data_IF_635311571776
#
_entry.id   IF_635311571776
#
_cell.length_a   1.000
_cell.length_b   1.000
_cell.length_c   1.000
_cell.angle_alpha   90.00
_cell.angle_beta   90.00
_cell.angle_gamma   90.00
#
_symmetry.space_group_name_H-M   'P 1'
#
loop_
_entity.id
_entity.type
_entity.pdbx_description
1 polymer ?
#
# COMPACT_ATOMS: atom_id res chain seq x y z
N UNK A 1 26.39 -25.62 -18.88
CA UNK A 1 26.25 -24.19 -18.90
C UNK A 1 24.44 -23.63 -17.82
N UNK A 2 24.96 -23.34 -16.98
CA UNK A 2 23.24 -22.44 -16.34
C UNK A 2 23.49 -21.39 -16.66
N UNK A 3 22.62 -20.66 -17.07
CA UNK A 3 22.59 -19.38 -17.62
C UNK A 3 22.38 -18.41 -16.65
N UNK A 4 23.31 -17.59 -16.92
CA UNK A 4 23.18 -16.25 -15.95
C UNK A 4 22.15 -15.85 -16.05
N UNK A 5 20.74 -15.72 -15.79
CA UNK A 5 19.95 -14.75 -15.55
C UNK A 5 20.02 -13.80 -14.43
N UNK A 6 20.46 -12.48 -14.53
CA UNK A 6 20.39 -11.53 -13.79
C UNK A 6 19.13 -11.49 -12.85
N UNK A 7 18.81 -11.51 -11.75
CA UNK A 7 17.78 -11.67 -10.83
C UNK A 7 17.01 -9.87 -11.39
N UNK A 8 15.80 -9.93 -11.58
CA UNK A 8 15.47 -8.42 -12.06
C UNK A 8 15.41 -7.47 -11.06
N UNK A 9 15.74 -6.28 -11.76
CA UNK A 9 16.15 -5.14 -10.41
C UNK A 9 14.89 -4.51 -9.56
N UNK A 10 14.16 -5.41 -9.38
CA UNK A 10 12.30 -5.25 -8.42
C UNK A 10 13.20 -6.25 -7.33
N UNK A 11 13.44 -7.48 -7.40
CA UNK A 11 13.99 -8.35 -6.40
C UNK A 11 14.58 -7.77 -5.58
N UNK A 12 16.00 -6.82 -6.54
CA UNK A 12 17.06 -6.18 -5.17
C UNK A 12 16.84 -5.11 -4.80
N UNK A 13 15.45 -4.45 -5.42
CA UNK A 13 15.11 -2.98 -4.57
C UNK A 13 14.19 -3.32 -3.24
N UNK A 14 13.40 -4.35 -3.27
CA UNK A 14 13.12 -4.98 -1.72
C UNK A 14 14.13 -5.76 -1.23
N UNK A 15 14.93 -6.25 -1.36
CA UNK A 15 16.23 -6.66 -0.46
C UNK A 15 16.82 -5.73 0.57
N UNK A 16 17.22 -4.93 -0.91
CA UNK A 16 18.06 -3.63 -0.26
C UNK A 16 17.39 -2.85 0.99
N UNK A 17 15.94 -2.88 0.67
CA UNK A 17 14.99 -1.81 1.82
C UNK A 17 15.17 -2.97 3.37
N UNK A 18 14.54 -4.14 2.70
CA UNK A 18 14.92 -5.23 3.79
C UNK A 18 16.35 -4.90 4.47
N UNK A 19 17.16 -5.36 3.92
CA UNK A 19 18.99 -4.74 4.81
C UNK A 19 18.86 -3.05 5.10
N UNK A 20 18.07 -2.48 4.48
CA UNK A 20 18.33 -1.13 5.46
C UNK A 20 17.41 -1.37 6.39
N UNK A 21 16.61 -1.70 6.64
CA UNK A 21 15.58 -2.10 7.68
C UNK A 21 16.24 -2.54 8.87
N UNK A 22 16.96 -3.85 8.51
CA UNK A 22 17.78 -3.97 9.58
C UNK A 22 19.14 -3.76 9.48
N UNK A 23 19.37 -2.67 9.16
CA UNK A 23 20.58 -2.42 9.62
C UNK A 23 20.16 -0.86 10.52
N UNK A 24 18.91 -0.06 10.19
CA UNK A 24 18.62 0.49 10.79
C UNK A 24 17.82 0.52 12.16
N UNK A 25 17.59 -1.25 12.29
CA UNK A 25 16.78 -1.62 13.68
C UNK A 25 18.19 -1.90 14.49
N UNK A 26 19.14 -2.35 13.59
CA UNK A 26 20.59 -2.38 14.48
C UNK A 26 20.99 -1.80 15.20
N UNK A 27 20.91 -0.40 14.44
CA UNK A 27 21.78 0.85 14.98
C UNK A 27 20.97 1.19 16.74
N UNK A 28 19.28 1.04 16.57
CA UNK A 28 18.87 1.26 17.69
C UNK A 28 18.87 0.70 18.51
N UNK A 29 19.11 -1.04 18.32
CA UNK A 29 19.32 -1.70 19.38
C UNK A 29 20.94 -1.73 20.28
N UNK A 30 21.64 -1.49 18.98
CA UNK A 30 23.12 -1.23 19.40
C UNK A 30 23.28 0.26 20.51
N UNK A 31 22.40 0.94 20.10
CA UNK A 31 21.95 2.76 20.47
C UNK A 31 21.96 2.87 22.10
N UNK A 32 21.34 1.55 22.48
CA UNK A 32 21.04 1.68 24.21
C UNK A 32 22.04 0.61 24.92
N UNK A 33 23.07 0.29 24.54
CA UNK A 33 24.08 -0.77 24.81
C UNK A 33 25.29 0.05 24.78
N UNK A 34 25.30 1.01 25.67
CA UNK A 34 26.72 1.74 26.14
C UNK A 34 26.99 0.90 27.24
N UNK A 35 27.97 -0.48 27.12
CA UNK A 35 28.70 -1.27 28.17
C UNK A 35 29.25 -0.24 29.14
N UNK A 36 28.61 -0.60 30.40
CA UNK A 36 28.81 -0.75 31.67
C UNK A 36 29.53 -1.83 31.65
N UNK A 37 30.96 -2.10 31.76
CA UNK A 37 31.36 -3.20 32.21
C UNK A 37 31.64 -3.33 33.39
N UNK A 38 30.86 -4.00 34.14
CA UNK A 38 30.84 -5.05 35.92
C UNK A 38 29.95 -4.45 36.86
N UNK A 39 29.04 -5.77 37.07
CA UNK A 39 29.25 -6.24 38.47
C UNK A 39 27.90 -7.56 37.92
N UNK A 40 28.77 -8.50 38.90
CA UNK A 40 27.91 -9.27 38.69
C UNK A 40 26.15 -9.37 39.38
N UNK A 41 25.28 -9.79 38.79
CA UNK A 41 24.00 -10.13 39.50
C UNK A 41 23.47 -10.49 38.73
N UNK A 42 23.70 -12.11 38.50
CA UNK A 42 22.58 -12.97 38.47
C UNK A 42 21.24 -13.04 39.57
N UNK A 43 20.43 -12.36 38.75
CA UNK A 43 18.80 -12.30 39.53
C UNK A 43 17.89 -11.08 38.65
N UNK A 44 16.87 -11.53 38.35
CA UNK A 44 15.66 -10.74 38.33
C UNK A 44 15.50 -9.76 36.64
N UNK A 45 16.16 -10.48 35.72
CA UNK A 45 15.63 -10.09 34.30
C UNK A 45 14.10 -10.61 33.90
N UNK A 46 14.12 -11.39 34.54
CA UNK A 46 13.17 -12.48 33.64
C UNK A 46 11.96 -11.37 34.21
N UNK A 47 11.95 -11.22 35.78
CA UNK A 47 10.65 -9.98 36.45
C UNK A 47 10.53 -9.07 35.70
N UNK A 48 11.56 -8.55 35.27
CA UNK A 48 11.40 -6.85 34.40
C UNK A 48 11.04 -7.10 33.26
N UNK A 49 11.44 -8.33 32.02
CA UNK A 49 10.53 -8.55 31.02
C UNK A 49 9.36 -9.23 31.08
N UNK A 50 8.74 -9.73 32.28
CA UNK A 50 7.57 -10.15 32.46
C UNK A 50 6.88 -9.49 33.05
N UNK A 51 7.50 -7.92 33.28
CA UNK A 51 6.47 -7.06 34.01
C UNK A 51 6.22 -6.15 33.06
N UNK A 52 7.49 -5.85 31.99
CA UNK A 52 7.31 -5.40 30.73
C UNK A 52 6.03 -5.70 30.06
N UNK A 53 6.18 -7.36 30.16
CA UNK A 53 5.26 -8.29 29.39
C UNK A 53 3.94 -8.30 29.96
N UNK A 54 3.41 -7.88 31.06
CA UNK A 54 2.43 -7.37 32.06
C UNK A 54 1.69 -6.10 31.95
N UNK A 55 2.38 -5.42 31.47
CA UNK A 55 2.40 -4.23 31.50
C UNK A 55 1.69 -4.12 29.76
N UNK A 56 2.20 -4.63 28.39
CA UNK A 56 2.09 -4.77 27.69
C UNK A 56 0.64 -5.71 27.57
N UNK A 57 0.65 -6.53 28.12
CA UNK A 57 -0.69 -7.59 28.15
C UNK A 57 -1.89 -7.17 28.75
N UNK A 58 -2.11 -5.51 30.06
CA UNK A 58 -3.22 -5.61 30.45
C UNK A 58 -2.99 -4.31 29.65
N UNK A 59 -2.66 -3.38 29.28
CA UNK A 59 -2.89 -2.33 29.19
C UNK A 59 -2.72 -1.73 27.69
N UNK A 60 -3.32 -2.62 26.29
CA UNK A 60 -4.18 -2.15 25.09
C UNK A 60 -5.17 -1.41 25.87
N UNK A 61 -4.36 0.09 25.83
CA UNK A 61 -5.46 1.59 25.66
C UNK A 61 -6.23 1.92 25.08
N UNK A 62 -7.24 2.31 24.87
CA UNK A 62 -8.47 2.36 24.41
C UNK A 62 -8.07 3.16 22.89
N UNK A 63 -7.21 3.83 23.26
CA UNK A 63 -6.31 4.83 22.01
C UNK A 63 -5.55 3.43 21.23
N UNK A 64 -4.78 2.87 22.06
CA UNK A 64 -3.65 1.70 21.24
C UNK A 64 -4.92 0.79 20.52
N UNK A 65 -5.72 0.17 20.75
CA UNK A 65 -6.67 -0.73 19.69
C UNK A 65 -7.53 0.34 19.02
N UNK A 66 -7.92 1.35 19.06
CA UNK A 66 -8.37 2.60 18.26
C UNK A 66 -7.49 2.63 16.72
N UNK A 67 -6.24 3.09 17.25
CA UNK A 67 -5.05 3.23 16.26
C UNK A 67 -4.92 1.58 15.51
N UNK A 68 -4.76 0.49 15.97
CA UNK A 68 -4.71 -0.79 15.43
C UNK A 68 -5.82 -1.04 15.06
N UNK A 69 -6.87 -0.63 15.40
CA UNK A 69 -8.41 -0.74 14.26
C UNK A 69 -8.27 0.47 12.61
N UNK A 70 -7.78 1.56 13.30
CA UNK A 70 -7.71 2.39 12.04
C UNK A 70 -6.48 2.03 11.28
N UNK A 71 -5.53 1.39 11.52
CA UNK A 71 -4.11 0.82 10.71
C UNK A 71 -4.68 -0.11 10.03
N UNK A 72 -5.62 -1.17 10.70
CA UNK A 72 -6.03 -1.89 9.72
C UNK A 72 -7.39 -1.96 8.53
N UNK A 73 -8.03 -0.93 8.81
CA UNK A 73 -8.77 -0.56 7.44
C UNK A 73 -7.98 0.47 6.52
N UNK A 74 -7.50 1.27 7.67
CA UNK A 74 -5.77 1.88 5.99
C UNK A 74 -5.32 0.96 4.93
N UNK A 75 -4.64 -0.37 5.95
CA UNK A 75 -4.34 -1.26 5.00
C UNK A 75 -5.29 -2.15 3.88
N UNK A 76 -6.54 -1.98 4.60
CA UNK A 76 -7.72 -2.77 3.71
C UNK A 76 -8.15 -2.00 2.43
N UNK A 77 -7.89 -0.62 2.88
CA UNK A 77 -8.04 0.80 1.84
C UNK A 77 -7.28 0.93 0.65
N UNK A 78 -6.10 0.39 1.11
CA UNK A 78 -4.83 0.78 0.56
C UNK A 78 -4.51 -1.42 -0.91
N UNK A 79 -5.11 -1.93 -0.38
CA UNK A 79 -5.21 -2.96 -1.43
C UNK A 79 -6.11 -3.05 -2.15
N UNK A 80 -7.07 -2.38 -1.64
CA UNK A 80 -8.58 -1.83 -2.45
C UNK A 80 -7.66 -1.14 -3.50
N UNK A 81 -7.33 -0.13 -3.30
CA UNK A 81 -7.06 1.24 -4.03
C UNK A 81 -6.07 0.90 -4.72
N UNK A 82 -5.03 -0.43 -4.83
CA UNK A 82 -4.03 -1.08 -5.71
C UNK A 82 -4.71 -1.78 -6.77
N UNK A 83 -5.49 -2.69 -6.33
CA UNK A 83 -6.75 -3.67 -6.37
C UNK A 83 -7.37 -2.95 -8.00
N UNK A 84 -8.09 -1.99 -7.47
CA UNK A 84 -8.55 -0.82 -8.45
C UNK A 84 -7.48 -0.04 -9.16
N UNK A 85 -6.63 0.11 -9.12
CA UNK A 85 -5.07 0.62 -9.68
C UNK A 85 -5.27 -0.03 -11.39
N UNK A 86 -4.67 -1.61 -10.94
CA UNK A 86 -4.71 -2.67 -11.60
C UNK A 86 -5.85 -2.77 -12.61
N UNK A 87 -7.39 -3.03 -12.07
CA UNK A 87 -8.37 -3.29 -13.05
C UNK A 87 -8.31 -1.89 -13.85
N UNK A 88 -8.45 -0.97 -13.52
CA UNK A 88 -8.38 0.29 -14.56
C UNK A 88 -7.38 0.24 -15.82
N UNK A 89 -6.25 -0.04 -15.41
CA UNK A 89 -5.02 -0.74 -16.59
C UNK A 89 -5.96 -1.63 -17.63
N UNK A 90 -6.27 -2.46 -16.75
CA UNK A 90 -6.79 -3.48 -17.77
C UNK A 90 -8.01 -2.86 -18.68
N UNK A 91 -8.58 -2.28 -17.92
CA UNK A 91 -9.80 -1.76 -18.91
C UNK A 91 -9.71 -1.50 -19.51
N UNK A 92 -8.26 -0.06 -19.93
CA UNK A 92 -7.97 1.00 -20.11
C UNK A 92 -7.20 0.37 -21.96
N UNK A 93 -6.42 -0.73 -21.30
CA UNK A 93 -5.65 -1.99 -22.52
C UNK A 93 -7.06 -2.09 -22.81
N UNK A 94 -8.07 -2.91 -22.63
CA UNK A 94 -9.27 -3.87 -23.14
C UNK A 94 -10.05 -2.16 -24.22
N UNK A 95 -10.07 -1.54 -23.81
CA UNK A 95 -10.53 -0.05 -24.55
C UNK A 95 -10.00 0.57 -25.33
N UNK A 96 -8.87 0.27 -25.21
CA UNK A 96 -7.61 0.83 -26.23
C UNK A 96 -7.93 -0.02 -27.62
N UNK A 97 -7.73 -1.49 -27.10
CA UNK A 97 -7.99 -2.59 -28.31
C UNK A 97 -9.23 -1.62 -29.34
N UNK A 98 -10.31 -2.11 -28.62
CA UNK A 98 -11.47 -1.90 -29.07
C UNK A 98 -11.79 -0.44 -29.91
N UNK A 99 -11.36 0.43 -29.26
CA UNK A 99 -11.21 1.63 -29.68
C UNK A 99 -10.20 1.64 -31.22
N UNK A 100 -9.10 1.17 -31.41
CA UNK A 100 -8.28 0.28 -32.68
C UNK A 100 -9.11 -0.24 -33.86
N UNK A 101 -10.13 -1.19 -33.15
CA UNK A 101 -11.00 -2.30 -33.97
C UNK A 101 -11.86 -1.13 -34.65
N UNK A 102 -12.71 -0.37 -33.99
CA UNK A 102 -13.50 0.40 -34.57
C UNK A 102 -12.92 1.66 -35.24
N UNK A 103 -11.94 1.98 -35.30
CA UNK A 103 -10.89 3.11 -36.03
C UNK A 103 -10.33 2.47 -37.04
N UNK A 104 -10.67 1.27 -37.39
CA UNK A 104 -9.77 0.14 -38.64
C UNK A 104 -11.37 -0.08 -39.14
N UNK A 105 -12.58 -0.06 -38.72
CA UNK A 105 -13.99 -0.02 -39.57
C UNK A 105 -13.83 1.03 -40.20
N UNK A 106 -13.57 2.11 -39.82
CA UNK A 106 -13.88 3.22 -40.69
C UNK A 106 -13.38 3.77 -41.54
N UNK A 107 -11.98 2.97 -41.74
CA UNK A 107 -11.30 2.39 -43.26
C UNK A 107 -11.75 2.34 -44.40
N UNK A 108 -13.32 1.73 -43.95
CA UNK A 108 -13.92 1.03 -45.24
C UNK A 108 -14.97 1.69 -45.84
N UNK A 109 -15.09 1.86 -47.42
CA UNK A 109 -16.38 2.69 -47.97
C UNK A 109 -17.59 2.72 -47.72
N UNK A 110 -17.64 1.65 -47.05
CA UNK A 110 -19.36 1.21 -46.99
C UNK A 110 -19.11 1.13 -45.73
N UNK A 111 -18.50 1.76 -44.79
CA UNK A 111 -18.80 1.53 -43.53
C UNK A 111 -19.85 2.47 -42.39
N UNK A 112 -20.84 1.97 -41.72
CA UNK A 112 -22.21 2.19 -40.90
C UNK A 112 -21.55 3.80 -40.39
N UNK A 113 -21.95 4.84 -40.43
CA UNK A 113 -21.56 6.11 -39.70
C UNK A 113 -22.22 5.76 -38.90
N UNK A 114 -23.73 6.11 -38.27
CA UNK A 114 -24.31 5.99 -37.24
C UNK A 114 -23.90 5.07 -36.31
N UNK A 115 -23.57 3.78 -36.85
CA UNK A 115 -22.71 2.64 -36.26
C UNK A 115 -22.13 2.99 -35.06
N UNK A 116 -20.90 3.21 -36.25
CA UNK A 116 -19.35 3.87 -35.72
C UNK A 116 -19.68 4.68 -34.71
N UNK A 117 -20.38 5.94 -34.87
CA UNK A 117 -20.88 6.78 -33.52
C UNK A 117 -21.62 6.64 -32.42
N UNK A 118 -22.21 5.90 -32.41
CA UNK A 118 -22.96 4.81 -31.34
C UNK A 118 -21.96 4.32 -30.85
N UNK A 119 -21.31 3.53 -31.68
CA UNK A 119 -20.06 2.41 -30.82
C UNK A 119 -18.79 3.18 -30.38
N UNK A 120 -18.90 4.46 -30.82
CA UNK A 120 -17.61 5.38 -30.25
C UNK A 120 -18.26 5.74 -29.13
N UNK A 121 -19.26 6.78 -28.87
CA UNK A 121 -19.36 7.33 -27.97
C UNK A 121 -20.50 6.59 -26.15
N UNK A 122 -20.35 4.95 -26.49
CA UNK A 122 -20.67 3.74 -25.77
C UNK A 122 -19.45 3.49 -25.74
N UNK A 123 -18.48 3.76 -25.75
CA UNK A 123 -16.68 3.37 -25.41
C UNK A 123 -16.36 4.22 -24.99
N UNK A 124 -16.71 5.80 -24.94
CA UNK A 124 -16.18 6.72 -24.17
C UNK A 124 -16.97 6.80 -22.77
N UNK A 125 -18.23 6.65 -22.82
CA UNK A 125 -19.22 6.62 -21.62
C UNK A 125 -18.77 5.82 -20.81
N UNK A 126 -18.51 4.28 -20.83
CA UNK A 126 -17.87 3.53 -20.41
C UNK A 126 -16.17 3.76 -19.61
N UNK A 127 -15.34 4.03 -20.52
CA UNK A 127 -14.05 4.67 -20.12
C UNK A 127 -14.17 5.74 -19.00
N UNK A 128 -15.07 6.71 -19.19
CA UNK A 128 -15.45 7.69 -18.18
C UNK A 128 -16.07 7.04 -17.66
N UNK A 129 -16.69 6.31 -17.06
CA UNK A 129 -17.39 5.70 -16.27
C UNK A 129 -16.49 4.90 -14.89
N UNK A 130 -15.21 4.15 -15.68
CA UNK A 130 -14.65 3.38 -15.29
C UNK A 130 -13.65 4.72 -14.62
N UNK A 131 -12.58 5.71 -14.94
CA UNK A 131 -12.26 6.64 -14.54
C UNK A 131 -12.42 7.54 -13.49
N UNK A 132 -13.60 7.88 -13.21
CA UNK A 132 -14.53 8.42 -12.43
C UNK A 132 -14.49 7.57 -11.37
N UNK A 133 -14.99 6.09 -10.97
CA UNK A 133 -14.75 5.13 -10.16
C UNK A 133 -13.09 5.28 -9.35
N UNK A 134 -12.73 4.77 -10.57
CA UNK A 134 -10.99 4.95 -10.20
C UNK A 134 -10.61 5.84 -8.98
N UNK A 135 -11.31 7.23 -9.47
CA UNK A 135 -10.99 8.58 -8.69
C UNK A 135 -11.21 8.55 -7.16
N UNK A 136 -12.64 8.36 -7.76
CA UNK A 136 -13.48 8.55 -6.35
C UNK A 136 -12.49 7.55 -5.42
N UNK A 137 -12.13 5.89 -5.64
CA UNK A 137 -11.25 5.51 -4.67
C UNK A 137 -9.99 5.52 -4.29
N UNK A 138 -9.48 6.55 -5.11
CA UNK A 138 -8.13 7.09 -5.00
C UNK A 138 -8.37 8.20 -4.01
N UNK A 139 -9.29 9.14 -4.10
CA UNK A 139 -9.91 10.45 -3.17
C UNK A 139 -10.01 9.97 -1.81
N UNK A 140 -11.24 8.51 -1.42
CA UNK A 140 -11.40 8.18 -0.48
C UNK A 140 -10.03 7.54 0.43
N UNK A 141 -9.03 6.89 -0.58
CA UNK A 141 -7.63 6.41 0.31
C UNK A 141 -6.83 7.81 0.68
N UNK A 142 -6.97 8.53 0.07
CA UNK A 142 -6.23 9.84 0.47
C UNK A 142 -7.29 10.59 2.10
N UNK A 143 -8.51 10.53 1.51
CA UNK A 143 -9.05 10.91 3.01
C UNK A 143 -8.94 10.08 4.26
N UNK A 144 -8.67 8.86 3.75
CA UNK A 144 -8.56 7.78 5.26
C UNK A 144 -6.49 7.88 5.73
N UNK A 145 -6.03 8.49 4.42
CA UNK A 145 -4.71 8.32 4.97
C UNK A 145 -4.42 10.16 6.16
N UNK A 146 -5.28 11.14 5.63
CA UNK A 146 -5.27 12.34 5.74
C UNK A 146 -6.15 12.20 7.30
N UNK A 147 -6.90 11.17 7.86
CA UNK A 147 -7.21 10.85 8.63
C UNK A 147 -6.43 9.94 10.19
N UNK A 148 -5.30 9.20 9.52
CA UNK A 148 -4.99 8.65 10.30
C UNK A 148 -3.57 9.43 10.80
N UNK A 149 -3.05 10.54 9.60
CA UNK A 149 -2.07 11.37 10.53
C UNK A 149 -2.37 12.60 11.30
N UNK A 150 -3.66 12.59 11.36
CA UNK A 150 -4.41 13.44 12.35
C UNK A 150 -4.79 12.75 13.72
N UNK A 151 -4.99 11.32 13.54
CA UNK A 151 -4.93 10.87 14.84
C UNK A 151 -3.62 10.22 15.73
N UNK A 152 -2.65 9.97 14.69
CA UNK A 152 -1.36 9.60 15.39
C UNK A 152 -0.44 11.25 15.67
N UNK A 153 -0.72 12.32 15.46
CA UNK A 153 -0.61 13.67 16.32
C UNK A 153 -1.06 13.87 16.88
N UNK A 154 -2.53 13.25 17.61
CA UNK A 154 -3.16 13.91 18.92
C UNK A 154 -2.79 12.68 19.81
N UNK A 155 -2.79 11.31 19.57
CA UNK A 155 -1.87 10.27 20.72
C UNK A 155 -0.32 10.49 20.70
N UNK A 156 0.51 11.38 20.03
CA UNK A 156 1.47 11.67 20.39
C UNK A 156 1.57 13.17 21.00
N UNK A 157 1.08 13.63 21.26
CA UNK A 157 0.55 15.15 21.84
C UNK A 157 0.24 14.65 23.13
N UNK A 158 -0.63 13.98 23.56
CA UNK A 158 -1.15 13.22 24.63
C UNK A 158 0.04 12.87 25.79
N UNK A 159 1.17 12.01 25.54
CA UNK A 159 1.94 11.47 25.93
C UNK A 159 2.95 12.72 26.65
#
# INVERSE_FOLDING_TARGET
>A
MIAMISPGVNSCEHSLNTLRYADRVKELVAGDLQTNSGSDNEQDEDGDLLQLRSLNENDMTPEMLNLHQFISELEVAEENMLDNHKQTIDEMEATLVKASELRRMADTVAYDQEAYCKSWEELIDNSLSILVRAKEIVEDYKGKLAAEEQLSRKTTKRK
#
